data_IF_516284249903
#
_entry.id   IF_516284249903
#
_cell.length_a   1.000
_cell.length_b   1.000
_cell.length_c   1.000
_cell.angle_alpha   90.00
_cell.angle_beta   90.00
_cell.angle_gamma   90.00
#
_symmetry.space_group_name_H-M   'P 1'
#
loop_
_entity.id
_entity.type
_entity.pdbx_description
1 polymer ?
#
# COMPACT_ATOMS: atom_id res chain seq x y z
N UNK A 1 -41.52 41.43 -20.95
CA UNK A 1 -41.72 40.14 -20.09
C UNK A 1 -40.80 39.09 -20.87
N UNK A 2 -39.49 39.07 -20.86
CA UNK A 2 -38.81 37.90 -21.68
C UNK A 2 -38.07 36.97 -20.07
N UNK A 3 -38.19 35.97 -19.78
CA UNK A 3 -38.22 35.43 -18.63
C UNK A 3 -36.56 35.35 -18.64
N UNK A 4 -35.93 35.87 -17.09
CA UNK A 4 -34.57 35.69 -16.55
C UNK A 4 -34.64 33.81 -16.27
N UNK A 5 -33.87 33.22 -16.65
CA UNK A 5 -33.36 31.77 -16.69
C UNK A 5 -32.62 32.09 -15.62
N UNK A 6 -32.63 31.21 -14.19
CA UNK A 6 -31.53 31.27 -12.91
C UNK A 6 -30.60 30.57 -13.67
N UNK A 7 -29.57 31.21 -13.87
CA UNK A 7 -27.77 30.60 -13.98
C UNK A 7 -27.97 29.69 -13.00
N UNK A 8 -28.30 28.14 -13.02
CA UNK A 8 -28.08 27.11 -12.08
C UNK A 8 -26.42 27.44 -11.48
N UNK A 9 -26.58 27.28 -10.47
CA UNK A 9 -24.90 27.15 -9.78
C UNK A 9 -24.25 26.03 -9.57
N UNK A 10 -23.70 25.62 -10.75
CA UNK A 10 -23.06 24.49 -11.46
C UNK A 10 -21.62 25.19 -11.07
N UNK A 11 -20.69 24.17 -10.23
CA UNK A 11 -19.21 24.73 -9.89
C UNK A 11 -18.98 24.32 -11.32
N UNK A 12 -17.98 25.17 -11.59
CA UNK A 12 -16.92 25.00 -12.84
C UNK A 12 -16.38 23.75 -12.50
N UNK A 13 -16.65 22.77 -13.90
CA UNK A 13 -15.82 21.40 -14.04
C UNK A 13 -14.68 21.06 -12.98
N UNK A 14 -13.87 22.46 -13.24
CA UNK A 14 -12.43 22.05 -12.56
C UNK A 14 -12.25 22.32 -11.01
N UNK A 15 -13.38 23.03 -10.58
CA UNK A 15 -13.73 22.85 -8.65
C UNK A 15 -14.63 21.39 -8.48
N UNK A 16 -15.48 20.72 -9.23
CA UNK A 16 -15.86 19.46 -9.26
C UNK A 16 -15.26 18.30 -8.96
N UNK A 17 -13.92 18.83 -10.09
CA UNK A 17 -12.96 17.18 -10.09
C UNK A 17 -11.98 17.81 -9.40
N UNK A 18 -11.89 18.27 -8.53
CA UNK A 18 -11.06 18.30 -7.28
C UNK A 18 -11.95 18.06 -6.08
N UNK A 19 -12.99 18.67 -6.44
CA UNK A 19 -14.16 17.97 -5.10
C UNK A 19 -13.60 16.48 -4.88
N UNK A 20 -14.04 16.27 -6.26
CA UNK A 20 -14.12 14.50 -6.60
C UNK A 20 -13.07 13.74 -6.08
N UNK A 21 -11.80 14.53 -6.14
CA UNK A 21 -10.48 14.17 -5.80
C UNK A 21 -10.34 14.19 -4.52
N UNK A 22 -10.37 15.12 -3.92
CA UNK A 22 -10.34 15.19 -2.39
C UNK A 22 -11.33 13.89 -1.93
N UNK A 23 -12.46 13.70 -2.22
CA UNK A 23 -13.69 12.64 -1.49
C UNK A 23 -13.26 11.71 -2.32
N UNK A 24 -12.50 10.82 -3.21
CA UNK A 24 -11.72 9.94 -3.31
C UNK A 24 -10.32 9.56 -1.87
N UNK A 25 -9.75 10.18 -1.88
CA UNK A 25 -8.54 9.99 -1.61
C UNK A 25 -9.50 9.97 0.45
N UNK A 26 -10.17 11.05 0.86
CA UNK A 26 -11.11 10.20 2.14
C UNK A 26 -11.75 9.76 2.01
N UNK A 27 -12.30 8.67 1.18
CA UNK A 27 -12.98 7.43 0.82
C UNK A 27 -11.67 6.29 0.96
N UNK A 28 -10.80 6.23 0.68
CA UNK A 28 -9.58 5.76 1.21
C UNK A 28 -9.34 5.21 2.45
N UNK A 29 -9.05 6.82 2.59
CA UNK A 29 -8.81 6.64 4.33
C UNK A 29 -9.42 6.26 5.46
N UNK A 30 -10.56 6.64 5.13
CA UNK A 30 -11.86 6.32 6.12
C UNK A 30 -12.32 4.72 6.18
N UNK A 31 -11.85 4.97 5.03
CA UNK A 31 -12.62 3.17 4.82
C UNK A 31 -11.24 2.32 5.61
N UNK A 32 -10.26 2.60 5.24
CA UNK A 32 -8.59 2.03 6.02
C UNK A 32 -8.84 1.81 6.99
N UNK A 33 -8.66 3.33 7.65
CA UNK A 33 -8.99 3.70 9.49
C UNK A 33 -10.42 2.86 10.19
N UNK A 34 -11.59 3.22 9.62
CA UNK A 34 -12.52 2.90 9.92
C UNK A 34 -13.59 1.97 9.88
N UNK A 35 -13.40 1.79 8.51
CA UNK A 35 -14.40 0.72 8.02
C UNK A 35 -14.56 -0.50 9.02
N UNK A 36 -13.84 -1.20 9.08
CA UNK A 36 -13.42 -2.76 9.65
C UNK A 36 -13.91 -2.25 11.19
N UNK A 37 -13.40 -1.37 11.73
CA UNK A 37 -13.83 -1.26 13.11
C UNK A 37 -15.29 -0.78 13.56
N UNK A 38 -16.09 -0.02 12.69
CA UNK A 38 -17.57 0.55 12.18
C UNK A 38 -18.05 -1.09 11.59
N UNK A 39 -17.70 -1.62 11.36
CA UNK A 39 -18.56 -2.96 10.67
C UNK A 39 -18.67 -3.52 11.95
N UNK A 40 -17.28 -4.25 12.63
CA UNK A 40 -17.07 -4.56 13.60
C UNK A 40 -18.66 -4.19 14.72
N UNK A 41 -18.05 -3.25 15.07
CA UNK A 41 -19.33 -2.51 15.97
C UNK A 41 -20.80 -2.73 15.89
N UNK A 42 -21.02 -2.38 14.45
CA UNK A 42 -22.40 -2.51 13.45
C UNK A 42 -22.88 -3.97 13.98
N UNK A 43 -21.87 -5.05 13.43
CA UNK A 43 -22.47 -6.46 13.47
C UNK A 43 -22.69 -7.06 14.97
N UNK A 44 -22.05 -6.25 15.74
CA UNK A 44 -22.41 -6.41 17.49
C UNK A 44 -23.39 -6.14 17.93
N UNK A 45 -23.49 -4.80 17.07
CA UNK A 45 -25.03 -4.04 17.61
C UNK A 45 -26.35 -5.06 17.17
N UNK A 46 -26.24 -5.58 15.81
CA UNK A 46 -27.27 -6.04 15.01
C UNK A 46 -27.83 -7.54 16.02
N UNK A 47 -26.77 -8.02 16.47
CA UNK A 47 -27.04 -9.10 17.46
C UNK A 47 -27.99 -8.73 18.69
N UNK A 48 -28.15 -7.25 18.70
CA UNK A 48 -28.68 -6.77 19.87
C UNK A 48 -30.41 -6.34 19.13
N UNK A 49 -30.39 -6.24 18.28
CA UNK A 49 -31.74 -6.23 17.59
C UNK A 49 -32.05 -7.17 16.98
N UNK A 50 -33.23 -7.00 16.35
CA UNK A 50 -34.39 -8.02 15.23
C UNK A 50 -33.47 -8.28 14.26
N UNK A 51 -32.86 -7.60 13.12
CA UNK A 51 -32.09 -8.04 12.83
C UNK A 51 -30.77 -8.74 13.15
N UNK A 52 -30.68 -9.51 14.37
CA UNK A 52 -30.11 -10.34 14.65
C UNK A 52 -29.76 -11.43 13.89
N UNK A 53 -30.41 -11.99 12.78
CA UNK A 53 -30.14 -13.71 11.97
C UNK A 53 -29.39 -12.62 10.75
N UNK A 54 -29.51 -11.68 10.41
CA UNK A 54 -28.76 -11.17 9.40
C UNK A 54 -27.14 -11.44 9.80
N UNK A 55 -26.89 -10.82 10.99
CA UNK A 55 -25.67 -11.03 11.64
C UNK A 55 -24.99 -12.05 11.41
N UNK A 56 -26.29 -13.14 12.06
CA UNK A 56 -25.96 -14.64 12.63
C UNK A 56 -25.25 -15.36 10.78
N UNK A 57 -25.95 -15.19 9.73
CA UNK A 57 -25.60 -15.65 8.75
C UNK A 57 -24.24 -14.75 8.24
N UNK A 58 -23.95 -13.62 8.54
CA UNK A 58 -22.72 -13.53 8.01
C UNK A 58 -21.64 -13.46 8.90
N UNK A 59 -21.55 -13.70 10.21
CA UNK A 59 -20.98 -14.53 10.85
C UNK A 59 -20.38 -15.91 10.44
N UNK A 60 -21.44 -16.83 9.93
CA UNK A 60 -21.60 -18.44 9.75
C UNK A 60 -20.78 -18.32 8.28
N UNK A 61 -20.68 -17.38 7.69
CA UNK A 61 -19.80 -16.97 6.35
C UNK A 61 -18.64 -16.91 6.44
N UNK A 62 -18.38 -15.72 7.16
CA UNK A 62 -17.15 -15.35 7.73
C UNK A 62 -16.11 -16.72 7.96
N UNK A 63 -17.05 -17.90 8.62
CA UNK A 63 -16.11 -18.62 9.81
C UNK A 63 -15.98 -20.18 8.25
N UNK A 64 -17.12 -19.97 7.09
CA UNK A 64 -17.03 -20.91 6.05
C UNK A 64 -15.69 -19.97 5.40
N UNK A 65 -15.29 -19.17 5.51
CA UNK A 65 -14.66 -18.46 4.61
C UNK A 65 -13.30 -17.86 4.93
N UNK A 66 -12.76 -18.35 6.10
CA UNK A 66 -11.85 -18.12 6.94
C UNK A 66 -10.55 -17.89 6.14
N UNK A 67 -10.21 -19.01 5.36
CA UNK A 67 -9.13 -18.77 5.05
C UNK A 67 -9.20 -18.17 3.55
N UNK A 68 -9.96 -17.87 2.78
CA UNK A 68 -9.95 -16.96 1.30
C UNK A 68 -8.80 -15.89 1.17
N UNK A 69 -8.72 -15.30 2.35
CA UNK A 69 -7.29 -14.22 2.35
C UNK A 69 -6.48 -15.16 2.27
N UNK A 70 -5.78 -15.92 2.34
CA UNK A 70 -4.64 -16.91 2.63
C UNK A 70 -4.63 -16.91 0.83
N UNK A 71 -5.23 -17.49 0.18
CA UNK A 71 -5.70 -17.76 -0.76
C UNK A 71 -5.78 -17.21 -2.08
N UNK A 72 -5.35 -16.14 -1.77
CA UNK A 72 -4.76 -15.02 -3.59
C UNK A 72 -6.63 -14.10 -3.16
N UNK A 73 -7.69 -14.53 -2.17
CA UNK A 73 -8.64 -13.63 -2.18
C UNK A 73 -9.36 -13.70 -3.15
N UNK A 74 -10.10 -12.36 -3.23
CA UNK A 74 -11.85 -12.40 -4.50
C UNK A 74 -11.08 -10.96 -5.51
N UNK A 75 -9.97 -10.84 -6.00
CA UNK A 75 -9.60 -9.62 -6.63
C UNK A 75 -10.91 -9.92 -7.92
N UNK A 76 -11.37 -8.45 -7.78
CA UNK A 76 -12.36 -7.63 -9.05
C UNK A 76 -11.62 -6.60 -9.61
N UNK A 77 -12.23 -7.22 -11.09
CA UNK A 77 -11.54 -5.99 -12.24
C UNK A 77 -12.01 -5.39 -11.95
N UNK A 78 -13.33 -5.22 -11.91
CA UNK A 78 -14.63 -4.54 -11.84
C UNK A 78 -14.27 -3.16 -10.70
N UNK A 79 -14.07 -3.51 -9.63
CA UNK A 79 -13.41 -2.81 -8.36
C UNK A 79 -12.30 -2.50 -8.72
N UNK A 80 -11.33 -2.88 -9.45
CA UNK A 80 -9.74 -2.24 -9.48
C UNK A 80 -10.19 -1.11 -10.73
N UNK A 81 -11.17 -1.02 -11.29
CA UNK A 81 -11.01 -0.02 -11.74
C UNK A 81 -12.54 1.05 -11.95
N UNK A 82 -12.83 1.11 -11.07
CA UNK A 82 -13.82 1.91 -10.59
C UNK A 82 -13.12 3.65 -10.69
N UNK A 83 -14.19 4.32 -11.09
CA UNK A 83 -13.62 5.85 -11.79
C UNK A 83 -13.06 6.67 -10.65
N UNK A 84 -13.60 6.28 -9.09
CA UNK A 84 -12.88 7.17 -7.68
C UNK A 84 -11.63 7.14 -7.82
N UNK A 85 -10.65 5.81 -8.36
CA UNK A 85 -9.37 5.71 -8.30
C UNK A 85 -8.44 6.38 -9.61
N UNK A 86 -8.71 6.98 -10.47
CA UNK A 86 -8.63 8.17 -11.59
C UNK A 86 -8.31 9.38 -10.51
N UNK A 87 -10.06 9.80 -9.46
CA UNK A 87 -9.51 10.48 -9.16
C UNK A 87 -8.49 10.95 -8.15
N UNK A 88 -8.63 9.77 -7.19
CA UNK A 88 -7.27 9.71 -6.16
C UNK A 88 -6.03 9.46 -6.54
N UNK A 89 -5.48 9.12 -7.98
CA UNK A 89 -4.46 8.99 -8.68
C UNK A 89 -4.43 11.01 -9.14
N UNK A 90 -5.32 10.97 -9.55
CA UNK A 90 -5.20 12.78 -9.99
C UNK A 90 -5.16 14.20 -8.74
N UNK A 91 -5.30 13.49 -7.92
CA UNK A 91 -5.15 14.01 -6.48
C UNK A 91 -3.64 14.41 -6.54
N UNK A 92 -2.92 12.88 -6.32
CA UNK A 92 -1.42 12.80 -6.01
C UNK A 92 -0.49 13.13 -7.25
N UNK A 93 -1.16 13.46 -8.89
CA UNK A 93 -0.22 12.95 -9.78
C UNK A 93 0.43 11.32 -10.07
N UNK A 94 -0.79 10.64 -9.12
CA UNK A 94 0.45 9.23 -9.21
C UNK A 94 0.73 8.88 -10.31
N UNK A 95 1.95 8.05 -10.26
CA UNK A 95 2.76 7.92 -11.76
C UNK A 95 3.86 6.39 -11.22
N UNK A 96 3.08 5.48 -12.51
CA UNK A 96 4.19 4.20 -12.44
C UNK A 96 4.90 4.47 -13.63
N UNK A 97 6.16 3.94 -13.19
CA UNK A 97 7.31 3.80 -14.40
C UNK A 97 7.72 2.78 -14.36
N UNK A 98 7.84 1.91 -15.20
CA UNK A 98 8.02 0.50 -15.30
C UNK A 98 9.75 0.65 -16.06
N UNK A 99 10.98 0.02 -15.41
CA UNK A 99 11.91 0.18 -16.14
C UNK A 99 12.29 -1.43 -16.74
N UNK A 100 12.13 -2.71 -16.78
CA UNK A 100 12.58 -3.81 -17.34
C UNK A 100 10.92 -4.45 -17.49
N UNK A 101 10.79 -5.60 -18.65
CA UNK A 101 9.69 -6.32 -18.40
C UNK A 101 9.68 -7.49 -17.45
N UNK A 102 8.80 -7.46 -17.23
CA UNK A 102 8.71 -8.99 -16.18
C UNK A 102 8.09 -9.91 -16.73
N UNK A 103 8.62 -11.15 -17.24
CA UNK A 103 8.30 -12.38 -17.84
C UNK A 103 7.20 -13.21 -17.23
N UNK A 104 5.81 -12.80 -17.76
CA UNK A 104 4.84 -13.77 -17.29
C UNK A 104 5.02 -15.35 -16.93
N UNK A 105 5.94 -16.09 -17.02
CA UNK A 105 6.80 -17.52 -17.21
C UNK A 105 7.68 -17.11 -15.63
N UNK A 106 7.56 -16.25 -15.05
CA UNK A 106 8.35 -16.31 -13.23
C UNK A 106 7.21 -15.53 -12.54
N UNK A 107 7.56 -15.63 -11.10
CA UNK A 107 6.67 -14.86 -9.95
C UNK A 107 7.74 -14.10 -9.76
N UNK A 108 7.17 -13.36 -8.88
CA UNK A 108 8.14 -11.79 -8.12
C UNK A 108 7.72 -11.99 -6.98
N UNK A 109 8.81 -10.90 -6.24
CA UNK A 109 8.44 -10.30 -5.19
C UNK A 109 9.41 -8.90 -5.19
N UNK A 110 7.93 -7.94 -5.15
CA UNK A 110 8.13 -6.74 -5.41
C UNK A 110 8.36 -5.78 -4.13
N UNK A 111 9.70 -5.22 -3.53
CA UNK A 111 9.74 -4.46 -2.28
C UNK A 111 9.90 -3.57 -2.65
N UNK A 112 8.73 -2.86 -2.21
CA UNK A 112 8.28 -1.50 -2.25
C UNK A 112 8.82 -0.38 -1.09
N UNK A 113 9.01 0.77 -1.59
CA UNK A 113 10.15 1.63 -0.83
C UNK A 113 9.42 3.40 -0.94
N UNK A 114 9.60 4.09 0.21
CA UNK A 114 9.17 3.54 1.21
C UNK A 114 8.05 3.80 1.98
N UNK A 115 7.40 3.44 2.86
CA UNK A 115 6.06 2.60 3.15
C UNK A 115 5.04 4.01 3.23
N UNK A 116 5.89 5.03 4.25
CA UNK A 116 4.86 6.56 4.17
C UNK A 116 3.49 5.77 5.49
N UNK A 117 2.71 7.08 5.41
CA UNK A 117 1.78 6.64 6.21
C UNK A 117 0.74 5.68 6.03
N UNK A 118 0.11 5.39 4.50
CA UNK A 118 -1.40 5.23 4.58
C UNK A 118 -0.87 4.18 2.67
N UNK A 119 0.67 4.53 2.25
CA UNK A 119 1.06 3.95 1.14
C UNK A 119 0.27 3.99 0.22
N UNK A 120 -0.04 5.25 -0.18
CA UNK A 120 -1.13 5.75 -1.18
C UNK A 120 0.08 5.41 -2.41
N UNK A 121 0.47 5.69 -2.72
CA UNK A 121 1.35 5.18 -4.10
C UNK A 121 1.56 3.55 -4.37
N UNK A 122 2.01 2.70 -3.51
CA UNK A 122 1.21 1.23 -3.59
C UNK A 122 0.12 1.03 -3.76
N UNK A 123 -1.21 1.02 -3.02
CA UNK A 123 -2.23 0.72 -3.33
C UNK A 123 -2.95 1.47 -4.41
N UNK A 124 -2.45 2.74 -5.42
CA UNK A 124 -2.99 3.04 -6.36
C UNK A 124 -2.40 2.04 -7.34
N UNK A 125 -1.24 2.00 -7.52
CA UNK A 125 -0.17 1.19 -8.26
C UNK A 125 -0.26 -0.38 -8.37
N UNK A 126 -0.75 -0.80 -7.08
CA UNK A 126 -0.62 -2.11 -7.50
C UNK A 126 -2.34 -2.84 -7.14
N UNK A 127 -3.41 -1.71 -6.83
CA UNK A 127 -4.59 -2.54 -6.01
C UNK A 127 -5.30 -1.98 -6.85
N UNK A 128 -5.29 -1.42 -7.66
CA UNK A 128 -6.25 -1.15 -8.90
C UNK A 128 -5.30 -0.67 -10.02
N UNK A 129 -6.47 -0.38 -11.15
CA UNK A 129 -6.10 0.05 -12.56
C UNK A 129 -5.64 1.26 -13.21
N UNK A 130 -5.67 2.21 -12.25
CA UNK A 130 -5.92 3.81 -12.36
C UNK A 130 -4.03 4.86 -12.71
N UNK A 131 -3.32 3.61 -12.78
CA UNK A 131 -1.95 3.94 -12.98
C UNK A 131 -1.49 2.83 -14.42
N UNK A 132 -2.75 2.00 -15.15
CA UNK A 132 -2.92 1.26 -15.73
C UNK A 132 -1.66 -0.16 -15.45
N UNK A 133 -1.45 -0.45 -14.49
CA UNK A 133 -0.43 -1.50 -14.26
C UNK A 133 -0.58 -2.63 -15.65
N UNK A 134 -1.88 -3.40 -15.33
CA UNK A 134 -2.01 -4.61 -16.32
C UNK A 134 -1.90 -4.19 -17.93
N UNK A 135 -1.63 -3.04 -18.20
CA UNK A 135 -0.66 -2.36 -19.71
C UNK A 135 0.52 -2.27 -20.04
N UNK A 136 1.11 -1.99 -18.40
CA UNK A 136 2.15 -1.66 -18.39
C UNK A 136 2.81 -3.07 -18.33
N UNK A 137 2.67 -3.90 -17.61
CA UNK A 137 3.17 -5.71 -17.09
C UNK A 137 1.70 -6.59 -17.66
N UNK A 138 1.54 -6.87 -18.95
CA UNK A 138 1.20 -8.02 -19.51
C UNK A 138 1.13 -9.20 -19.13
N UNK A 139 -0.03 -9.87 -18.14
CA UNK A 139 0.13 -11.38 -18.00
C UNK A 139 0.61 -11.25 -16.44
N UNK A 140 0.63 -9.78 -15.91
CA UNK A 140 1.32 -10.31 -14.49
C UNK A 140 0.48 -9.55 -13.35
N UNK A 141 0.01 -10.36 -12.14
CA UNK A 141 -1.08 -10.34 -11.55
C UNK A 141 -0.16 -9.64 -10.54
N UNK A 142 -0.73 -8.32 -10.12
CA UNK A 142 -0.04 -7.79 -8.70
C UNK A 142 -1.21 -7.97 -7.45
N UNK A 143 -0.14 -8.36 -6.15
CA UNK A 143 -1.42 -8.48 -5.20
C UNK A 143 -0.30 -7.65 -3.94
N UNK A 144 -0.88 -6.43 -3.45
CA UNK A 144 -0.23 -5.85 -2.49
C UNK A 144 -0.22 -6.67 -1.73
N UNK A 145 0.44 -6.91 -0.48
CA UNK A 145 0.93 -7.92 0.82
C UNK A 145 0.61 -6.76 1.70
N UNK A 146 -0.76 -6.57 2.91
CA UNK A 146 -1.00 -5.30 3.73
C UNK A 146 -1.01 -6.51 5.39
N UNK A 147 -1.37 -5.29 6.62
CA UNK A 147 -1.54 -6.14 8.13
C UNK A 147 -2.04 -7.59 8.02
N UNK A 148 -2.15 -8.07 8.47
CA UNK A 148 -2.70 -9.87 8.27
C UNK A 148 -4.39 -9.57 8.88
N UNK A 149 -4.11 -8.85 10.33
CA UNK A 149 -5.01 -8.35 11.30
C UNK A 149 -6.38 -7.47 10.12
N UNK A 150 -6.12 -7.03 9.29
CA UNK A 150 -7.19 -6.19 8.27
C UNK A 150 -8.05 -7.35 7.82
N UNK A 151 -7.79 -8.61 7.64
CA UNK A 151 -8.83 -9.71 6.87
C UNK A 151 -9.38 -10.01 7.91
N UNK A 152 -9.39 -10.07 9.36
CA UNK A 152 -9.98 -10.23 10.16
C UNK A 152 -11.79 -9.69 10.58
N UNK A 153 -11.08 -8.23 10.03
CA UNK A 153 -12.63 -7.46 10.41
C UNK A 153 -13.10 -7.76 9.55
N UNK A 154 -15.00 -7.49 9.69
CA UNK A 154 -15.88 -8.03 8.23
C UNK A 154 -16.11 -6.25 7.53
N UNK A 155 -16.26 -6.93 6.35
CA UNK A 155 -16.37 -5.83 5.23
C UNK A 155 -14.80 -5.04 5.21
N UNK A 156 -14.45 -5.20 5.89
CA UNK A 156 -13.17 -4.24 5.07
C UNK A 156 -11.89 -5.27 4.65
N UNK A 157 -12.16 -6.75 5.34
CA UNK A 157 -11.84 -8.08 4.43
C UNK A 157 -12.11 -7.91 2.90
N UNK A 158 -13.14 -7.75 2.41
CA UNK A 158 -13.32 -7.99 1.28
C UNK A 158 -13.14 -6.62 0.53
N UNK A 159 -13.63 -5.89 1.24
CA UNK A 159 -13.09 -4.57 0.25
C UNK A 159 -11.67 -4.50 -0.08
N UNK A 160 -10.77 -4.72 0.85
CA UNK A 160 -9.14 -4.86 0.39
C UNK A 160 -9.12 -6.32 -0.37
N UNK A 161 -9.74 -7.34 -0.48
CA UNK A 161 -9.97 -8.60 -1.28
C UNK A 161 -9.94 -8.28 -2.64
N UNK A 162 -11.13 -7.18 -3.03
CA UNK A 162 -11.57 -6.69 -4.05
C UNK A 162 -10.95 -6.33 -4.95
N UNK A 163 -9.66 -5.75 -4.04
CA UNK A 163 -8.38 -4.54 -4.59
C UNK A 163 -7.23 -5.73 -5.40
N UNK A 164 -7.31 -7.16 -4.35
CA UNK A 164 -6.12 -7.63 -4.96
C UNK A 164 -5.73 -7.95 -4.13
N UNK A 165 -5.85 -7.27 -3.08
CA UNK A 165 -4.69 -7.23 -1.59
C UNK A 165 -4.56 -8.38 -0.38
N UNK A 166 -3.69 -8.74 -0.24
CA UNK A 166 -3.56 -10.04 0.44
C UNK A 166 -2.63 -9.97 1.70
N UNK A 167 -3.20 -10.84 2.88
CA UNK A 167 -2.39 -10.49 4.45
C UNK A 167 -1.10 -11.08 4.39
N UNK A 168 -0.27 -10.00 4.36
CA UNK A 168 1.51 -10.13 4.71
C UNK A 168 2.05 -10.96 5.59
N UNK A 169 1.73 -12.41 5.16
CA UNK A 169 2.32 -13.82 6.16
C UNK A 169 2.83 -14.63 5.40
N UNK A 170 3.46 -15.37 5.61
CA UNK A 170 4.04 -16.66 4.81
C UNK A 170 3.41 -17.50 4.11
N UNK A 171 2.38 -17.83 4.65
CA UNK A 171 1.66 -18.71 4.07
C UNK A 171 0.47 -18.23 2.89
N UNK A 172 0.25 -16.90 2.81
CA UNK A 172 -0.68 -16.33 1.83
C UNK A 172 0.39 -15.95 0.44
N UNK A 173 1.53 -15.88 0.88
CA UNK A 173 2.70 -15.09 -0.29
C UNK A 173 3.16 -16.44 -0.64
N UNK A 174 3.30 -17.93 -0.12
CA UNK A 174 3.80 -19.16 -0.31
C UNK A 174 2.55 -19.65 -1.42
N UNK A 175 1.89 -19.48 -1.27
CA UNK A 175 0.63 -20.15 -1.89
C UNK A 175 0.13 -19.43 -2.99
N UNK A 176 0.72 -17.40 -3.30
CA UNK A 176 0.54 -17.01 -4.69
C UNK A 176 1.83 -17.43 -5.01
N UNK A 177 3.12 -17.60 -4.59
CA UNK A 177 4.17 -18.09 -5.57
C UNK A 177 4.13 -19.49 -6.06
N UNK A 178 3.43 -20.65 -5.52
CA UNK A 178 3.33 -21.63 -5.92
C UNK A 178 2.15 -22.49 -6.24
N UNK A 179 1.23 -22.11 -5.53
CA UNK A 179 -0.08 -22.23 -5.93
C UNK A 179 -1.22 -21.76 -6.68
N UNK A 180 -1.20 -20.37 -7.33
CA UNK A 180 -1.43 -19.48 -8.05
C UNK A 180 -0.77 -19.32 -9.45
N UNK A 181 -0.22 -20.44 -10.12
CA UNK A 181 0.63 -20.63 -11.28
C UNK A 181 1.64 -19.25 -11.67
N UNK A 182 2.07 -19.13 -12.74
CA UNK A 182 3.19 -18.02 -12.72
C UNK A 182 2.59 -17.07 -13.10
N UNK A 183 3.26 -15.80 -13.25
CA UNK A 183 2.97 -14.50 -13.62
C UNK A 183 2.43 -13.64 -12.23
N UNK A 184 3.12 -13.99 -11.13
CA UNK A 184 2.05 -13.72 -9.50
C UNK A 184 3.46 -12.64 -9.23
N UNK A 185 3.15 -11.23 -8.90
CA UNK A 185 3.74 -9.99 -8.13
C UNK A 185 3.07 -9.89 -6.69
N UNK A 186 3.94 -10.08 -6.18
CA UNK A 186 3.83 -10.17 -4.34
C UNK A 186 4.44 -8.66 -4.16
N UNK A 187 3.92 -8.03 -3.92
CA UNK A 187 4.13 -6.18 -3.45
C UNK A 187 4.17 -6.40 -1.72
N UNK A 188 5.52 -6.48 -1.38
CA UNK A 188 5.76 -6.56 0.20
C UNK A 188 6.64 -4.87 0.40
N UNK A 189 5.51 -3.90 1.21
CA UNK A 189 5.94 -2.38 1.73
C UNK A 189 7.41 -3.12 3.03
N UNK A 190 8.70 -3.16 2.58
CA UNK A 190 9.72 -4.04 3.72
C UNK A 190 9.45 -3.50 4.65
N UNK A 191 9.98 -2.06 4.79
CA UNK A 191 9.85 -1.00 5.99
C UNK A 191 9.00 -1.42 7.12
N UNK A 192 7.59 -1.79 6.62
CA UNK A 192 6.30 -1.76 7.56
C UNK A 192 6.10 -0.91 8.38
N UNK A 193 5.56 -1.17 9.20
CA UNK A 193 5.04 -0.32 10.45
C UNK A 193 5.96 0.27 11.05
N UNK A 194 7.30 -0.26 10.95
CA UNK A 194 8.47 0.45 11.77
C UNK A 194 9.07 1.39 10.97
N UNK A 195 9.17 1.71 9.20
CA UNK A 195 9.47 2.65 8.80
C UNK A 195 8.22 3.79 8.49
N UNK A 196 6.92 3.36 8.45
CA UNK A 196 5.90 4.59 8.57
C UNK A 196 5.68 5.14 9.95
N UNK A 197 6.61 4.68 11.22
CA UNK A 197 6.68 5.33 12.12
C UNK A 197 7.85 6.60 12.25
N UNK A 198 8.54 6.51 11.28
CA UNK A 198 9.95 8.01 10.93
C UNK A 198 9.39 8.32 9.48
N UNK A 199 8.49 8.29 8.98
CA UNK A 199 7.84 8.34 7.78
C UNK A 199 7.85 10.44 7.80
N UNK A 200 9.15 11.17 6.93
CA UNK A 200 8.77 12.62 6.99
C UNK A 200 8.85 12.96 5.85
N UNK A 201 8.35 14.42 5.67
CA UNK A 201 8.87 14.51 4.13
C UNK A 201 10.28 15.38 4.09
N UNK A 202 10.54 14.88 2.71
CA UNK A 202 11.95 14.99 2.42
C UNK A 202 12.79 13.89 2.91
N UNK A 203 12.62 13.16 3.78
CA UNK A 203 13.50 11.96 4.07
C UNK A 203 13.44 10.86 3.37
N UNK A 204 14.60 10.18 2.58
CA UNK A 204 14.40 9.44 2.25
C UNK A 204 15.82 7.85 2.98
N UNK A 205 14.40 7.52 3.89
CA UNK A 205 15.44 6.49 4.45
C UNK A 205 14.79 5.32 4.34
N UNK A 206 15.13 4.49 4.45
CA UNK A 206 14.25 2.84 4.25
C UNK A 206 14.87 1.92 5.35
N UNK A 207 13.65 1.19 6.18
CA UNK A 207 14.26 0.19 7.05
C UNK A 207 14.59 -0.95 6.43
N UNK A 208 15.74 -1.39 6.24
CA UNK A 208 15.99 -2.44 5.01
C UNK A 208 17.38 -3.37 5.63
N UNK A 209 17.85 -2.83 6.56
CA UNK A 209 19.39 -3.36 6.89
C UNK A 209 19.43 -4.74 7.38
N UNK A 210 18.21 -5.12 7.90
CA UNK A 210 17.67 -6.28 8.81
C UNK A 210 17.11 -7.45 8.67
N UNK A 211 15.96 -6.52 6.96
CA UNK A 211 14.56 -7.55 6.98
C UNK A 211 14.92 -8.34 5.26
N UNK A 212 15.34 -9.38 5.76
CA UNK A 212 16.22 -10.24 4.88
C UNK A 212 15.05 -11.41 4.85
N UNK A 213 13.62 -11.16 5.34
CA UNK A 213 12.95 -12.38 5.06
C UNK A 213 12.18 -12.62 3.63
N UNK A 214 11.85 -11.61 2.91
CA UNK A 214 11.33 -11.19 1.57
C UNK A 214 12.98 -11.60 0.72
N UNK A 215 13.87 -12.12 0.84
CA UNK A 215 15.01 -12.61 0.08
C UNK A 215 15.10 -14.00 0.31
N UNK A 216 15.31 -14.48 1.23
CA UNK A 216 14.56 -15.68 1.50
C UNK A 216 13.90 -16.45 1.16
N UNK A 217 12.24 -15.77 1.66
CA UNK A 217 11.30 -16.30 0.82
C UNK A 217 11.58 -16.49 -0.72
N UNK A 218 11.95 -15.49 -1.32
CA UNK A 218 12.26 -15.26 -2.65
C UNK A 218 13.02 -16.50 -3.47
N UNK A 219 13.95 -16.69 -2.76
CA UNK A 219 14.98 -18.09 -2.52
C UNK A 219 14.42 -19.43 -2.61
N UNK A 220 13.60 -19.66 -1.59
CA UNK A 220 12.46 -20.72 -1.76
C UNK A 220 11.68 -20.98 -2.68
N UNK A 221 11.49 -19.75 -3.39
CA UNK A 221 10.23 -19.99 -4.45
C UNK A 221 11.02 -19.89 -5.62
N UNK A 222 12.03 -19.17 -5.72
CA UNK A 222 12.70 -19.19 -7.24
C UNK A 222 12.08 -18.26 -7.78
N UNK A 223 11.64 -17.07 -6.76
CA UNK A 223 10.42 -15.98 -7.09
C UNK A 223 12.06 -14.57 -7.09
N UNK A 224 11.70 -14.39 -8.53
CA UNK A 224 12.65 -12.81 -8.37
C UNK A 224 12.32 -11.78 -8.00
N UNK A 225 13.72 -10.83 -7.23
CA UNK A 225 13.52 -9.62 -6.49
C UNK A 225 13.47 -8.61 -7.26
N UNK A 226 12.50 -7.90 -6.95
CA UNK A 226 12.22 -6.85 -8.08
C UNK A 226 12.24 -5.15 -6.55
N UNK A 227 13.48 -4.47 -6.89
CA UNK A 227 13.12 -3.46 -6.09
C UNK A 227 12.49 -2.36 -6.95
N UNK A 228 11.60 -1.92 -5.56
CA UNK A 228 10.21 -0.46 -6.11
C UNK A 228 10.98 0.44 -4.89
N UNK A 229 10.72 1.76 -5.85
CA UNK A 229 10.98 3.23 -4.84
C UNK A 229 9.68 4.29 -5.53
N UNK A 230 9.36 4.88 -4.37
CA UNK A 230 8.51 5.71 -4.73
C UNK A 230 9.19 7.11 -3.89
N UNK A 231 9.32 7.93 -5.25
CA UNK A 231 9.07 9.29 -4.58
C UNK A 231 7.99 9.93 -4.30
N UNK A 232 7.99 10.99 -3.28
CA UNK A 232 7.22 11.43 -2.79
C UNK A 232 5.81 10.96 -1.97
N UNK A 233 6.10 9.82 -1.32
CA UNK A 233 5.21 8.91 -0.49
C UNK A 233 5.08 9.27 0.60
N UNK A 234 6.65 10.09 1.27
CA UNK A 234 6.91 10.50 2.79
C UNK A 234 6.12 12.01 2.86
N UNK A 235 5.57 12.74 2.06
CA UNK A 235 5.34 13.73 1.88
C UNK A 235 3.50 13.89 2.03
N UNK A 236 3.28 13.03 1.95
CA UNK A 236 1.88 13.22 1.83
C UNK A 236 0.94 13.52 3.78
N UNK A 237 1.97 13.19 4.45
CA UNK A 237 1.38 13.77 5.75
C UNK A 237 2.43 14.34 6.56
N UNK A 238 2.60 15.50 7.35
CA UNK A 238 3.03 15.57 8.52
C UNK A 238 2.96 14.81 10.00
N UNK A 239 3.79 14.20 10.49
CA UNK A 239 3.71 13.21 11.46
C UNK A 239 4.55 13.99 12.36
N UNK A 240 3.93 13.99 14.01
CA UNK A 240 4.95 14.14 15.06
C UNK A 240 5.96 12.95 15.01
N UNK A 241 7.19 13.18 15.16
CA UNK A 241 7.85 12.34 15.46
C UNK A 241 8.30 12.08 16.92
N UNK A 242 8.57 11.45 17.83
CA UNK A 242 9.03 11.29 19.32
C UNK A 242 10.31 10.99 19.28
N UNK A 243 11.48 12.04 20.31
CA UNK A 243 12.63 11.55 19.77
C UNK A 243 13.06 10.43 20.76
N UNK A 244 14.20 9.79 20.02
CA UNK A 244 14.96 8.34 20.61
C UNK A 244 15.38 8.56 22.44
N UNK A 245 14.38 7.55 23.15
CA UNK A 245 14.87 8.03 24.41
C UNK A 245 13.86 8.58 25.21
N UNK A 246 12.72 9.12 24.92
CA UNK A 246 11.70 9.41 25.82
C UNK A 246 10.15 8.14 26.13
N UNK A 247 9.93 9.08 27.05
CA UNK A 247 8.83 8.12 27.61
C UNK A 247 7.80 7.64 26.41
N UNK A 248 7.21 8.78 25.53
CA UNK A 248 6.22 8.49 24.63
C UNK A 248 6.84 7.89 23.57
N UNK A 249 7.83 7.97 23.18
CA UNK A 249 8.85 6.87 22.23
C UNK A 249 8.53 5.71 22.42
N UNK A 250 9.23 5.05 24.00
CA UNK A 250 8.76 3.93 24.40
C UNK A 250 7.54 3.54 24.72
N UNK A 251 6.33 4.29 24.58
CA UNK A 251 5.53 3.93 25.05
C UNK A 251 4.70 3.58 23.43
N UNK A 252 5.18 4.64 22.29
CA UNK A 252 4.48 4.31 21.15
C UNK A 252 5.54 2.91 20.17
N UNK A 253 6.26 2.09 20.40
CA UNK A 253 6.87 1.17 20.11
C UNK A 253 6.54 0.31 20.47
N UNK A 254 6.27 0.49 21.98
CA UNK A 254 5.18 -0.90 22.78
C UNK A 254 4.06 -1.26 22.22
N UNK A 255 3.07 -0.41 21.69
CA UNK A 255 2.24 0.07 21.22
C UNK A 255 1.87 -0.64 20.13
N UNK A 256 3.15 -0.50 19.18
CA UNK A 256 3.16 -0.82 17.64
C UNK A 256 3.62 -2.51 17.97
N UNK A 257 4.23 -3.00 19.17
CA UNK A 257 4.73 -4.43 19.13
C UNK A 257 3.14 -5.03 19.28
N UNK A 258 2.29 -4.56 20.08
CA UNK A 258 1.13 -5.06 20.74
C UNK A 258 0.45 -5.26 19.46
N UNK A 259 0.20 -4.40 18.90
CA UNK A 259 -1.05 -4.24 18.07
C UNK A 259 -0.71 -4.45 16.76
N UNK A 260 0.36 -4.48 16.29
CA UNK A 260 1.07 -5.05 14.69
C UNK A 260 0.57 -3.76 13.75
N UNK A 261 0.18 -2.66 14.53
CA UNK A 261 0.05 -1.71 13.64
C UNK A 261 1.22 0.08 14.20
N UNK A 262 1.54 0.97 13.32
CA UNK A 262 2.06 2.15 14.31
C UNK A 262 0.85 2.78 13.98
N UNK A 263 0.85 3.43 15.82
CA UNK A 263 -0.09 4.47 15.86
C UNK A 263 0.93 6.09 15.58
N UNK A 264 0.56 5.71 13.90
CA UNK A 264 1.15 7.71 14.03
C UNK A 264 0.34 8.50 14.54
N UNK A 265 0.87 9.58 14.66
CA UNK A 265 0.01 10.93 15.14
C UNK A 265 0.41 11.77 14.03
N UNK A 266 -0.92 11.62 12.78
CA UNK A 266 -0.49 12.55 11.64
C UNK A 266 -1.40 13.43 11.32
N UNK A 267 -1.26 14.53 10.50
CA UNK A 267 -1.92 15.33 10.12
C UNK A 267 -1.51 15.38 8.41
N UNK A 268 -2.41 16.41 7.45
CA UNK A 268 -2.68 16.71 6.85
C UNK A 268 -3.39 18.24 6.51
N UNK A 269 -4.16 18.67 5.52
CA UNK A 269 -5.02 19.40 5.78
C UNK A 269 -6.77 19.23 6.00
N UNK A 270 -7.44 20.28 6.50
CA UNK A 270 -8.98 20.38 6.36
C UNK A 270 -9.02 20.13 5.05
N UNK A 271 -10.75 19.73 5.56
CA UNK A 271 -11.82 19.54 4.16
C UNK A 271 -12.19 20.15 3.35
N UNK A 272 -11.76 22.05 3.71
CA UNK A 272 -12.61 22.63 3.33
C UNK A 272 -11.91 23.98 3.07
N UNK A 273 -10.86 23.93 4.13
CA UNK A 273 -9.85 24.96 3.94
C UNK A 273 -8.33 24.50 3.89
N UNK A 274 -7.81 24.47 3.01
CA UNK A 274 -6.27 23.63 2.58
C UNK A 274 -5.41 24.58 3.82
N UNK A 275 -5.77 25.45 4.17
CA UNK A 275 -4.65 25.91 5.60
C UNK A 275 -4.81 25.43 6.92
N UNK A 276 -5.81 24.26 6.99
CA UNK A 276 -6.66 23.84 8.30
C UNK A 276 -6.08 22.52 8.48
N UNK A 277 -6.04 22.27 9.77
CA UNK A 277 -5.10 21.00 10.16
C UNK A 277 -6.44 20.13 10.32
N UNK A 278 -6.07 18.85 9.62
CA UNK A 278 -6.98 17.57 9.45
C UNK A 278 -6.82 16.29 8.60
N UNK A 279 -7.60 15.45 8.17
CA UNK A 279 -6.77 13.86 7.73
C UNK A 279 -6.67 14.03 6.09
N UNK A 280 -7.00 15.27 5.48
CA UNK A 280 -7.33 15.09 4.13
C UNK A 280 -5.13 15.17 3.71
N UNK A 281 -4.62 14.00 3.24
CA UNK A 281 -3.65 14.52 2.73
C UNK A 281 -3.29 15.39 2.22
N UNK A 282 -1.65 15.78 2.20
CA UNK A 282 -0.85 16.73 0.96
C UNK A 282 -1.07 16.38 -0.34
N UNK A 283 -1.26 17.11 -1.43
CA UNK A 283 -1.20 17.14 -2.60
C UNK A 283 0.36 17.16 -2.98
N UNK A 284 0.47 16.08 -3.13
CA UNK A 284 2.17 15.76 -3.32
C UNK A 284 2.39 14.77 -4.77
N UNK A 285 3.18 14.89 -6.06
CA UNK A 285 3.13 14.12 -6.57
C UNK A 285 3.89 12.73 -5.97
N UNK A 286 3.43 11.53 -6.04
CA UNK A 286 3.89 10.08 -6.34
C UNK A 286 4.54 9.72 -7.51
N UNK A 287 5.34 9.22 -6.99
CA UNK A 287 5.80 8.52 -8.31
C UNK A 287 6.81 7.40 -8.14
N UNK A 288 6.05 6.38 -8.76
CA UNK A 288 7.23 4.78 -7.99
C UNK A 288 7.21 4.15 -9.61
N UNK A 289 9.02 3.46 -9.38
CA UNK A 289 9.68 3.01 -10.35
C UNK A 289 9.94 1.85 -9.99
N UNK A 290 9.48 0.76 -10.96
CA UNK A 290 10.09 -0.56 -11.10
C UNK A 290 11.14 -1.22 -11.66
N UNK A 291 12.04 -1.41 -10.90
CA UNK A 291 13.35 -1.56 -10.94
C UNK A 291 13.40 -2.92 -11.79
N UNK A 292 14.77 -3.55 -12.19
CA UNK A 292 15.49 -4.56 -12.94
C UNK A 292 14.85 -5.45 -12.09
N UNK A 293 14.84 -6.75 -12.55
CA UNK A 293 14.63 -7.89 -11.64
C UNK A 293 15.83 -8.66 -11.47
N UNK A 294 15.93 -9.11 -9.91
CA UNK A 294 17.07 -9.67 -9.60
C UNK A 294 16.67 -11.15 -9.82
N UNK A 295 17.35 -11.99 -10.56
CA UNK A 295 17.09 -13.44 -10.77
C UNK A 295 17.76 -14.28 -9.82
N UNK A 296 16.72 -15.33 -9.33
CA UNK A 296 17.04 -16.13 -7.79
C UNK A 296 16.87 -17.45 -8.29
N UNK A 297 17.81 -18.06 -8.10
CA UNK A 297 17.44 -19.31 -8.17
C UNK A 297 16.42 -20.30 -7.18
N UNK A 298 15.87 -21.37 -7.30
CA UNK A 298 14.84 -21.89 -6.11
C UNK A 298 15.87 -22.63 -5.42
N UNK A 299 15.88 -22.49 -4.18
CA UNK A 299 16.95 -23.23 -3.08
C UNK A 299 15.78 -23.75 -1.97
N UNK A 300 15.19 -24.55 -1.55
CA UNK A 300 14.14 -25.26 -0.27
C UNK A 300 15.09 -24.38 0.78
N UNK A 301 16.03 -24.42 1.51
CA UNK A 301 16.75 -24.28 2.51
C UNK A 301 18.43 -23.24 1.67
N UNK A 302 18.17 -22.15 1.72
CA UNK A 302 19.16 -20.88 1.48
C UNK A 302 19.82 -20.64 2.81
N UNK A 303 21.07 -21.05 2.48
CA UNK A 303 22.12 -20.81 3.68
C UNK A 303 22.02 -19.23 4.20
N UNK A 304 22.08 -18.70 5.24
CA UNK A 304 22.63 -17.28 5.56
C UNK A 304 23.40 -16.55 4.83
N UNK A 305 24.46 -17.06 4.06
CA UNK A 305 25.35 -16.42 3.10
C UNK A 305 24.84 -16.33 2.36
N UNK A 306 23.89 -17.13 1.28
CA UNK A 306 23.47 -16.80 0.30
C UNK A 306 22.16 -15.49 0.14
N UNK A 307 21.72 -16.15 1.29
CA UNK A 307 20.16 -14.57 1.89
C UNK A 307 20.95 -13.49 1.77
N UNK A 308 22.06 -13.37 2.54
CA UNK A 308 23.18 -12.20 2.54
C UNK A 308 23.84 -11.58 1.41
N UNK A 309 24.06 -12.76 0.49
CA UNK A 309 25.13 -11.94 -1.17
C UNK A 309 23.39 -11.62 -1.61
N UNK A 310 22.19 -12.18 -1.60
CA UNK A 310 21.29 -11.60 -2.59
C UNK A 310 20.58 -10.31 -1.71
N UNK A 311 20.77 -10.17 -0.57
CA UNK A 311 19.79 -8.80 -0.19
C UNK A 311 20.98 -7.49 0.29
N UNK A 312 22.33 -7.79 -0.23
CA UNK A 312 23.58 -7.08 -0.60
C UNK A 312 23.22 -6.32 -1.71
N UNK A 313 22.50 -7.59 -3.06
CA UNK A 313 22.18 -7.02 -4.40
C UNK A 313 21.43 -6.46 -4.16
N UNK A 314 20.19 -6.64 -3.67
CA UNK A 314 19.14 -6.09 -3.72
C UNK A 314 19.17 -4.51 -3.16
N UNK A 315 19.66 -4.56 -2.23
CA UNK A 315 20.28 -2.95 -1.35
C UNK A 315 20.75 -2.39 -2.78
N UNK A 316 21.19 -2.60 -3.17
CA UNK A 316 22.52 -1.93 -3.88
C UNK A 316 21.65 -1.78 -5.38
N UNK A 317 20.75 -2.47 -5.72
CA UNK A 317 20.03 -2.28 -6.95
C UNK A 317 18.92 -1.05 -6.58
N UNK A 318 18.35 -1.30 -5.07
CA UNK A 318 17.45 -0.08 -5.10
C UNK A 318 17.99 1.27 -4.74
N UNK A 319 19.06 1.44 -3.69
CA UNK A 319 20.10 2.82 -4.14
C UNK A 319 20.17 3.29 -5.36
N UNK A 320 20.51 2.38 -6.62
CA UNK A 320 21.30 2.47 -7.73
C UNK A 320 19.69 2.90 -8.36
N UNK A 321 18.66 2.17 -7.96
CA UNK A 321 17.36 3.12 -8.59
C UNK A 321 16.94 4.62 -8.12
N UNK A 322 17.29 4.86 -6.97
CA UNK A 322 16.99 5.61 -6.05
C UNK A 322 18.06 6.84 -7.17
N UNK A 323 19.55 6.90 -6.84
CA UNK A 323 19.82 7.64 -7.79
C UNK A 323 19.74 8.38 -8.90
N UNK A 324 19.78 6.98 -9.75
CA UNK A 324 19.43 7.25 -11.14
C UNK A 324 18.36 8.33 -11.53
N UNK A 325 17.03 8.00 -10.37
CA UNK A 325 15.71 8.91 -10.61
C UNK A 325 15.69 10.25 -9.93
N UNK A 326 16.63 9.99 -8.72
CA UNK A 326 16.35 11.28 -8.02
C UNK A 326 15.66 12.67 -7.80
N UNK A 327 17.23 12.87 -8.81
CA UNK A 327 17.19 14.73 -9.71
C UNK A 327 16.18 14.71 -10.54
N UNK A 328 15.37 13.85 -11.42
CA UNK A 328 14.12 13.97 -11.96
C UNK A 328 12.78 14.10 -11.24
N UNK A 329 12.64 14.28 -9.88
CA UNK A 329 11.90 14.52 -8.81
C UNK A 329 12.64 14.83 -7.50
N UNK A 330 13.29 15.95 -7.58
CA UNK A 330 13.35 17.05 -7.00
C UNK A 330 14.59 17.22 -5.99
N UNK A 331 14.93 15.57 -6.10
CA UNK A 331 15.98 15.59 -4.87
C UNK A 331 17.62 16.23 -5.69
N UNK A 332 18.29 16.30 -4.93
CA UNK A 332 19.81 16.89 -5.34
C UNK A 332 20.38 15.77 -5.74
N UNK A 333 21.66 15.61 -6.09
CA UNK A 333 22.58 15.49 -6.41
C UNK A 333 23.30 14.24 -5.28
N UNK A 334 23.33 15.03 -4.29
CA UNK A 334 24.31 15.17 -2.71
C UNK A 334 23.29 14.10 -1.73
N UNK A 335 21.81 14.07 -2.62
CA UNK A 335 20.60 13.04 -1.42
C UNK A 335 21.08 11.71 -2.07
N UNK A 336 20.94 10.91 -0.47
CA UNK A 336 21.48 9.88 -0.91
C UNK A 336 20.11 9.08 0.05
N UNK A 337 20.20 7.45 -0.65
CA UNK A 337 18.99 6.92 0.34
C UNK A 337 19.76 6.05 1.56
N UNK A 338 19.09 6.07 2.97
CA UNK A 338 19.35 5.79 3.99
C UNK A 338 19.16 4.45 4.23
N UNK A 339 19.81 2.99 4.33
CA UNK A 339 19.35 2.08 4.68
C UNK A 339 19.75 1.94 5.96
N UNK A 340 18.37 1.77 6.85
CA UNK A 340 18.53 1.76 8.58
C UNK A 340 17.89 0.07 8.70
#
# INVERSE_FOLDING_TARGET
>A
QSLDVPSAFWPCRSKMEKHLQVISVLQWVVSFLALGAACTLLLAYMFCTDCWLIAAMYIAWLIVDWNTPKQGGRRSSWVRSWTIWTYFRDYFPIRLIKTHDLPPSRNYILGYHPHGILCFGAFCNFSTEATGFSKKFPGIKPSLATLAGNFRLPVLRDYLMSGGIIPVNKNSIDYLLTCNGMGNAVIIVVGGAAESLHCAPGFNAVTLKNRKGFVKLALQKGSDLVPVYSFGENDAYKQVIFEEGTWWRNLQKKLQKLLGFAPCLFHGCGLFFGNSWGIVPFCKPITTIVGEPITVPKIEDPSDEMVDLYHAMYIKSLQSLFDKYKTRFGLKESDVLYIQ
#
